data_IF_726634993678
#
_entry.id   IF_726634993678
#
_cell.length_a   1.000
_cell.length_b   1.000
_cell.length_c   1.000
_cell.angle_alpha   90.00
_cell.angle_beta   90.00
_cell.angle_gamma   90.00
#
_symmetry.space_group_name_H-M   'P 1'
#
loop_
_entity.id
_entity.type
_entity.pdbx_description
1 polymer ?
#
# COMPACT_ATOMS: atom_id res chain seq x y z
N UNK A 1 -37.89 43.03 -51.23
CA UNK A 1 -37.74 42.14 -50.38
C UNK A 1 -37.51 40.67 -50.91
N UNK A 2 -35.87 40.32 -50.32
CA UNK A 2 -35.53 39.25 -50.49
C UNK A 2 -34.97 38.46 -48.63
N UNK A 3 -36.09 37.33 -48.69
CA UNK A 3 -36.10 36.62 -47.76
C UNK A 3 -34.95 35.74 -47.75
N UNK A 4 -33.74 36.08 -46.89
CA UNK A 4 -33.22 35.27 -46.83
C UNK A 4 -33.15 34.12 -45.47
N UNK A 5 -33.65 33.02 -46.24
CA UNK A 5 -33.97 31.53 -45.45
C UNK A 5 -32.93 31.45 -44.62
N UNK A 6 -32.77 31.61 -43.06
CA UNK A 6 -31.13 31.19 -42.45
C UNK A 6 -31.72 29.75 -42.16
N UNK A 7 -30.93 29.05 -43.03
CA UNK A 7 -30.37 27.58 -42.45
C UNK A 7 -30.32 27.40 -41.45
N UNK A 8 -31.11 26.62 -40.45
CA UNK A 8 -30.86 26.23 -39.00
C UNK A 8 -29.08 25.24 -39.29
N UNK A 9 -28.12 25.55 -38.83
CA UNK A 9 -26.85 24.72 -38.67
C UNK A 9 -27.30 23.30 -37.75
N UNK A 10 -27.59 22.09 -38.25
CA UNK A 10 -27.82 21.01 -37.92
C UNK A 10 -26.57 20.87 -36.80
N UNK A 11 -27.19 20.72 -35.16
CA UNK A 11 -26.39 20.21 -35.02
C UNK A 11 -26.09 18.93 -34.35
N UNK A 12 -24.70 18.59 -35.05
CA UNK A 12 -23.95 17.36 -34.92
C UNK A 12 -24.16 16.73 -33.68
N UNK A 13 -24.97 15.54 -33.65
CA UNK A 13 -25.30 15.07 -32.41
C UNK A 13 -24.62 14.08 -32.49
N UNK A 14 -23.23 14.16 -31.15
CA UNK A 14 -22.11 13.45 -31.09
C UNK A 14 -22.40 12.22 -31.09
N UNK A 15 -22.05 11.05 -32.29
CA UNK A 15 -22.18 9.90 -32.22
C UNK A 15 -21.98 8.80 -30.99
N UNK A 16 -21.42 9.66 -29.66
CA UNK A 16 -21.20 8.93 -28.94
C UNK A 16 -22.38 9.15 -27.91
N UNK A 17 -23.01 9.62 -28.12
CA UNK A 17 -24.96 9.66 -27.18
C UNK A 17 -25.67 8.96 -28.06
N UNK A 18 -25.76 8.16 -28.87
CA UNK A 18 -26.55 7.57 -29.63
C UNK A 18 -26.23 5.55 -29.19
N UNK A 19 -25.07 5.70 -28.01
CA UNK A 19 -25.41 4.07 -27.39
C UNK A 19 -26.20 4.31 -25.65
N UNK A 20 -26.43 3.17 -25.61
CA UNK A 20 -27.53 2.90 -24.36
C UNK A 20 -26.47 3.37 -23.45
N UNK A 21 -27.42 3.86 -22.07
CA UNK A 21 -26.21 3.91 -21.52
C UNK A 21 -25.70 3.03 -20.39
N UNK A 22 -26.27 1.79 -19.89
CA UNK A 22 -25.50 0.80 -19.66
C UNK A 22 -24.50 0.50 -20.45
N UNK A 23 -24.87 0.20 -21.74
CA UNK A 23 -23.53 -0.11 -22.54
C UNK A 23 -22.60 1.14 -22.70
N UNK A 24 -22.48 2.13 -22.48
CA UNK A 24 -21.30 3.22 -22.28
C UNK A 24 -20.79 2.78 -21.30
N UNK A 25 -21.20 2.77 -19.83
CA UNK A 25 -20.91 2.19 -18.10
C UNK A 25 -20.22 1.03 -18.83
N UNK A 26 -20.39 -0.10 -19.35
CA UNK A 26 -19.80 -0.96 -19.23
C UNK A 26 -18.71 -0.89 -20.53
N UNK A 27 -18.47 -0.13 -21.79
CA UNK A 27 -17.54 0.33 -22.44
C UNK A 27 -16.50 0.76 -21.39
N UNK A 28 -16.86 2.24 -20.65
CA UNK A 28 -16.03 2.64 -19.71
C UNK A 28 -15.78 2.11 -18.59
N UNK A 29 -16.43 1.22 -18.22
CA UNK A 29 -15.82 0.13 -17.08
C UNK A 29 -14.43 -0.28 -17.31
N UNK A 30 -14.73 -1.11 -18.47
CA UNK A 30 -13.27 -1.90 -19.33
C UNK A 30 -12.09 -1.50 -19.38
N UNK A 31 -12.33 -0.39 -19.43
CA UNK A 31 -10.70 0.71 -19.62
C UNK A 31 -10.35 1.12 -18.59
N UNK A 32 -8.92 1.47 -18.49
CA UNK A 32 -8.42 1.56 -17.04
C UNK A 32 -8.74 3.16 -16.31
N UNK A 33 -8.91 2.85 -14.90
CA UNK A 33 -8.92 3.92 -14.31
C UNK A 33 -7.93 4.90 -14.90
N UNK A 34 -6.49 5.11 -14.65
CA UNK A 34 -6.02 6.18 -15.15
C UNK A 34 -6.28 6.73 -16.49
N UNK A 35 -6.87 6.00 -17.37
CA UNK A 35 -8.08 6.98 -18.20
C UNK A 35 -8.79 7.83 -18.42
N UNK A 36 -9.25 7.57 -16.98
CA UNK A 36 -10.18 8.47 -16.75
C UNK A 36 -10.50 9.73 -16.77
N UNK A 37 -9.38 10.51 -15.91
CA UNK A 37 -8.94 11.98 -16.61
C UNK A 37 -9.38 12.11 -17.94
N UNK A 38 -8.32 11.75 -18.53
CA UNK A 38 -8.46 11.89 -20.37
C UNK A 38 -10.03 11.97 -20.47
N UNK A 39 -10.53 10.35 -20.07
CA UNK A 39 -11.98 10.72 -20.69
C UNK A 39 -13.53 11.01 -20.47
N UNK A 40 -12.84 11.70 -19.03
CA UNK A 40 -14.00 12.99 -19.00
C UNK A 40 -13.94 14.23 -19.23
N UNK A 41 -12.97 14.40 -20.25
CA UNK A 41 -12.61 15.65 -21.01
C UNK A 41 -13.47 15.45 -22.19
N UNK A 42 -13.78 14.54 -22.79
CA UNK A 42 -14.55 14.06 -24.03
C UNK A 42 -15.77 14.59 -23.87
N UNK A 43 -16.46 14.05 -22.83
CA UNK A 43 -18.10 14.92 -22.83
C UNK A 43 -18.15 14.98 -21.34
N UNK A 44 -19.55 15.46 -21.42
CA UNK A 44 -19.95 15.88 -20.13
C UNK A 44 -20.89 14.81 -19.26
N UNK A 45 -21.32 13.53 -20.07
CA UNK A 45 -21.90 12.18 -20.22
C UNK A 45 -20.93 11.27 -19.34
N UNK A 46 -19.61 11.26 -20.25
CA UNK A 46 -18.32 10.56 -19.79
C UNK A 46 -18.24 10.68 -18.75
N UNK A 47 -17.56 12.12 -18.28
CA UNK A 47 -17.53 12.38 -16.85
C UNK A 47 -17.86 12.38 -16.24
N UNK A 48 -19.14 12.26 -16.12
CA UNK A 48 -20.50 11.94 -15.00
C UNK A 48 -20.70 10.39 -14.55
N UNK A 49 -19.91 9.60 -15.45
CA UNK A 49 -19.98 8.05 -15.70
C UNK A 49 -18.54 7.77 -14.54
N UNK A 50 -17.08 7.81 -15.22
CA UNK A 50 -16.39 7.76 -14.61
C UNK A 50 -15.98 8.38 -13.24
N UNK A 51 -16.92 9.66 -12.81
CA UNK A 51 -16.27 9.89 -11.65
C UNK A 51 -17.72 9.43 -10.76
N UNK A 52 -18.76 8.64 -10.92
CA UNK A 52 -19.66 7.56 -10.33
C UNK A 52 -18.59 6.62 -9.72
N UNK A 53 -18.93 6.32 -8.16
CA UNK A 53 -18.84 5.59 -7.47
C UNK A 53 -19.31 4.05 -8.07
N UNK A 54 -20.07 4.21 -8.90
CA UNK A 54 -20.55 2.82 -9.47
C UNK A 54 -20.43 2.15 -10.69
N UNK A 55 -19.10 3.10 -11.16
CA UNK A 55 -18.10 2.40 -12.49
C UNK A 55 -16.94 1.43 -11.49
N UNK A 56 -16.94 1.50 -10.74
CA UNK A 56 -15.68 0.83 -9.20
C UNK A 56 -16.50 -0.48 -9.05
N UNK A 57 -17.63 -0.60 -8.85
CA UNK A 57 -18.73 -1.73 -8.35
C UNK A 57 -18.66 -2.50 -9.82
N UNK A 58 -19.04 -1.55 -10.99
CA UNK A 58 -19.32 -2.42 -12.35
C UNK A 58 -18.39 -2.84 -12.60
N UNK A 59 -16.92 -2.55 -12.43
CA UNK A 59 -15.40 -3.01 -13.22
C UNK A 59 -15.15 -4.00 -12.08
N UNK A 60 -15.60 -4.06 -10.78
CA UNK A 60 -15.45 -5.01 -10.02
C UNK A 60 -16.20 -6.76 -10.79
N UNK A 61 -17.41 -6.40 -10.78
CA UNK A 61 -18.57 -7.38 -11.56
C UNK A 61 -18.19 -8.10 -12.85
N UNK A 62 -17.33 -7.16 -13.57
CA UNK A 62 -16.73 -7.54 -15.08
C UNK A 62 -15.44 -8.01 -15.04
N UNK A 63 -14.94 -7.87 -13.68
CA UNK A 63 -13.44 -8.57 -13.26
C UNK A 63 -12.36 -7.67 -14.00
N UNK A 64 -12.61 -6.62 -14.10
CA UNK A 64 -11.93 -5.32 -14.76
C UNK A 64 -11.12 -4.50 -14.00
N UNK A 65 -10.67 -4.84 -12.44
CA UNK A 65 -9.91 -4.89 -11.79
C UNK A 65 -8.42 -4.59 -11.87
N UNK A 66 -7.62 -3.79 -11.39
CA UNK A 66 -6.32 -3.17 -11.43
C UNK A 66 -5.41 -2.78 -10.42
N UNK A 67 -4.44 -3.26 -10.21
CA UNK A 67 -3.13 -2.88 -9.52
C UNK A 67 -3.02 -1.82 -9.40
N UNK A 68 -3.36 -0.76 -7.84
CA UNK A 68 -2.85 0.31 -7.57
C UNK A 68 -2.19 0.62 -6.80
N UNK A 69 -1.29 1.36 -7.18
CA UNK A 69 0.16 1.54 -5.64
C UNK A 69 0.04 2.95 -5.11
N UNK A 70 -0.25 2.92 -3.99
CA UNK A 70 -0.66 3.55 -2.97
C UNK A 70 0.39 4.29 -2.18
N UNK A 71 1.05 5.35 -1.99
CA UNK A 71 2.13 5.84 -1.46
C UNK A 71 1.31 7.41 -0.14
N UNK A 72 2.43 6.87 0.92
CA UNK A 72 2.15 7.88 1.86
C UNK A 72 3.65 8.39 2.27
N UNK A 73 3.48 9.93 1.88
CA UNK A 73 4.26 10.36 2.15
C UNK A 73 4.51 11.89 3.13
N UNK A 74 5.07 11.89 3.82
CA UNK A 74 4.96 12.98 4.61
C UNK A 74 5.71 14.11 4.08
N UNK A 75 5.47 15.64 4.05
CA UNK A 75 5.96 16.53 4.13
C UNK A 75 6.97 17.19 5.21
N UNK A 76 8.26 17.20 4.93
CA UNK A 76 8.68 18.10 5.68
C UNK A 76 9.30 19.50 5.74
N UNK A 77 8.34 20.14 4.76
CA UNK A 77 8.68 21.63 4.82
C UNK A 77 7.73 22.38 5.12
N UNK A 78 6.46 21.28 5.22
CA UNK A 78 5.39 21.80 6.39
C UNK A 78 6.06 21.68 7.84
N UNK A 79 5.24 22.44 8.88
CA UNK A 79 5.14 22.92 10.24
C UNK A 79 4.44 21.47 11.15
N UNK A 80 3.94 20.71 10.34
CA UNK A 80 3.08 19.64 10.87
C UNK A 80 3.55 18.02 10.33
N UNK A 81 4.48 18.68 9.51
CA UNK A 81 5.12 16.91 8.83
C UNK A 81 3.88 16.46 8.27
N UNK A 82 2.97 17.11 7.50
CA UNK A 82 1.25 16.60 7.00
C UNK A 82 1.88 15.42 6.16
N UNK A 83 0.79 14.46 6.32
CA UNK A 83 1.14 12.94 5.96
C UNK A 83 -0.07 12.81 5.27
N UNK A 84 0.14 13.03 3.91
CA UNK A 84 -0.92 12.65 2.70
C UNK A 84 -0.33 11.55 1.82
N UNK A 85 -1.74 10.78 1.02
CA UNK A 85 -1.92 9.63 0.26
C UNK A 85 -1.65 10.09 -0.91
N UNK A 86 -0.41 9.93 -2.04
CA UNK A 86 -0.83 9.57 -3.10
C UNK A 86 -0.47 8.41 -3.47
N UNK A 87 -1.47 8.41 -5.14
CA UNK A 87 -1.45 7.23 -6.21
C UNK A 87 -0.22 7.04 -7.56
N UNK A 88 0.25 6.17 -7.38
CA UNK A 88 1.19 6.07 -8.55
C UNK A 88 0.53 6.10 -9.91
N UNK A 89 0.86 7.02 -10.84
CA UNK A 89 0.04 6.81 -12.39
C UNK A 89 1.25 6.66 -13.34
N UNK A 90 0.83 5.68 -14.00
CA UNK A 90 1.38 5.04 -15.18
C UNK A 90 1.20 6.55 -16.34
N UNK A 91 1.90 7.17 -16.70
CA UNK A 91 1.46 8.07 -18.09
C UNK A 91 1.60 7.62 -19.73
N UNK A 92 1.20 7.85 -20.21
CA UNK A 92 1.19 7.49 -21.96
C UNK A 92 2.62 7.49 -22.74
N UNK A 93 3.56 7.86 -21.83
CA UNK A 93 4.82 8.12 -22.64
C UNK A 93 6.04 7.20 -21.75
N UNK A 94 5.47 6.58 -20.80
CA UNK A 94 6.35 5.62 -20.11
C UNK A 94 6.85 6.34 -18.61
N UNK A 95 6.61 7.53 -18.47
CA UNK A 95 7.00 7.50 -17.37
C UNK A 95 5.79 7.59 -15.97
N UNK A 96 6.17 7.26 -14.77
CA UNK A 96 5.84 7.06 -13.83
C UNK A 96 5.46 8.34 -12.58
N UNK A 97 4.55 8.78 -12.20
CA UNK A 97 4.97 9.72 -11.08
C UNK A 97 3.56 9.58 -10.02
N UNK A 98 4.08 10.36 -9.03
CA UNK A 98 3.07 10.14 -7.91
C UNK A 98 2.21 11.12 -7.72
N UNK A 99 0.78 11.07 -7.70
CA UNK A 99 0.01 12.36 -8.24
C UNK A 99 -0.93 12.35 -6.72
N UNK A 100 -1.26 13.71 -5.75
CA UNK A 100 -1.63 13.68 -4.73
C UNK A 100 -3.19 13.44 -4.70
N UNK A 101 -3.77 12.71 -3.92
CA UNK A 101 -5.63 12.55 -3.99
C UNK A 101 -5.86 13.69 -3.34
N UNK A 102 -6.41 15.04 -4.02
CA UNK A 102 -6.54 16.47 -3.08
C UNK A 102 -7.90 15.82 -2.80
N UNK A 103 -9.00 14.90 -2.51
CA UNK A 103 -10.19 14.68 -2.02
C UNK A 103 -9.86 14.52 -1.19
N UNK A 104 -8.67 13.73 -0.45
CA UNK A 104 -8.43 13.15 0.71
C UNK A 104 -7.95 14.18 2.28
N UNK A 105 -8.35 14.27 2.85
CA UNK A 105 -7.51 15.06 4.18
C UNK A 105 -6.35 14.84 4.34
N UNK A 106 -5.58 15.63 5.05
CA UNK A 106 -4.45 15.27 5.78
C UNK A 106 -4.56 14.28 6.61
N UNK A 107 -4.18 13.18 6.67
CA UNK A 107 -4.09 12.47 7.66
C UNK A 107 -3.88 12.62 9.00
N UNK A 108 -4.81 12.29 10.06
CA UNK A 108 -5.06 12.33 11.04
C UNK A 108 -3.30 12.25 12.18
N UNK A 109 -2.58 13.34 11.80
CA UNK A 109 -1.45 13.26 12.69
C UNK A 109 -1.54 13.89 14.66
N UNK A 110 -0.84 12.95 15.02
CA UNK A 110 -0.47 13.85 16.38
C UNK A 110 0.85 13.36 16.99
N UNK A 111 1.77 14.28 16.97
CA UNK A 111 3.06 14.22 17.60
C UNK A 111 4.45 13.49 17.21
N UNK A 112 3.62 12.30 16.18
CA UNK A 112 4.72 11.09 15.78
C UNK A 112 4.74 10.93 14.76
N UNK A 113 5.66 10.84 14.40
CA UNK A 113 5.86 10.41 12.38
C UNK A 113 5.75 8.91 12.44
N UNK A 114 5.66 8.01 13.79
CA UNK A 114 5.78 6.61 13.64
C UNK A 114 4.73 5.98 14.19
N UNK A 115 3.60 6.70 14.85
CA UNK A 115 2.21 5.95 15.31
C UNK A 115 1.36 6.14 14.40
N UNK A 116 1.53 5.44 13.11
CA UNK A 116 0.15 5.12 12.41
C UNK A 116 0.53 3.61 11.59
N UNK A 117 -0.70 2.60 12.21
CA UNK A 117 -0.54 1.89 11.00
C UNK A 117 -1.38 1.89 9.91
N UNK A 118 -1.16 1.47 8.57
CA UNK A 118 -1.91 1.17 7.34
C UNK A 118 -2.21 -0.08 6.50
N UNK A 119 -3.24 -0.42 6.14
CA UNK A 119 -3.35 -1.87 5.71
C UNK A 119 -4.23 -1.60 4.37
N UNK A 120 -4.38 -2.83 3.14
CA UNK A 120 -4.91 -2.14 2.13
C UNK A 120 -5.66 -3.92 2.45
N UNK A 121 -7.07 -4.01 1.90
CA UNK A 121 -8.21 -5.25 2.30
C UNK A 121 -8.96 -4.40 0.75
N UNK A 122 -8.88 -5.25 0.14
CA UNK A 122 -9.72 -5.55 -1.23
C UNK A 122 -9.40 -3.86 -1.78
N UNK A 123 -10.80 -2.94 -2.04
CA UNK A 123 -10.62 -2.05 -2.77
C UNK A 123 -10.07 -0.94 -1.24
N UNK A 124 -10.16 -0.89 -0.45
CA UNK A 124 -9.73 0.07 0.59
C UNK A 124 -8.61 -0.03 1.54
N UNK A 125 -8.10 0.96 1.97
CA UNK A 125 -7.06 1.41 2.92
C UNK A 125 -7.90 1.32 4.02
N UNK A 126 -7.06 0.86 5.27
CA UNK A 126 -7.17 1.33 6.31
C UNK A 126 -6.79 1.86 7.29
N UNK A 127 -6.73 2.91 7.84
CA UNK A 127 -5.72 3.93 8.33
C UNK A 127 -6.10 4.11 10.23
N UNK A 128 -4.53 3.54 11.04
CA UNK A 128 -4.67 3.41 12.39
C UNK A 128 -4.06 4.29 13.15
N UNK A 129 -4.40 5.44 13.63
CA UNK A 129 -3.07 6.66 14.19
C UNK A 129 -3.73 6.81 15.70
N UNK A 130 -2.98 7.77 16.34
CA UNK A 130 -3.35 7.77 17.84
C UNK A 130 -4.19 9.53 17.73
N UNK A 131 -4.86 10.29 18.29
CA UNK A 131 -5.41 11.22 18.61
C UNK A 131 -4.63 11.90 19.68
N UNK A 132 -5.26 12.87 20.15
CA UNK A 132 -4.50 13.89 21.03
C UNK A 132 -5.27 13.56 22.17
N UNK A 133 -6.24 12.81 22.31
CA UNK A 133 -7.15 12.57 23.71
C UNK A 133 -6.32 10.92 24.37
N UNK A 134 -5.43 10.47 23.37
CA UNK A 134 -4.92 9.03 23.34
C UNK A 134 -5.83 7.98 22.74
N UNK A 135 -7.18 8.42 22.37
CA UNK A 135 -8.13 7.37 21.58
C UNK A 135 -7.38 6.85 20.03
N UNK A 136 -7.50 5.80 19.68
CA UNK A 136 -6.89 5.64 18.55
C UNK A 136 -8.21 5.52 17.41
N UNK A 137 -7.70 6.41 16.16
CA UNK A 137 -8.82 6.82 15.25
C UNK A 137 -8.61 6.11 14.24
N UNK A 138 -9.18 5.87 13.46
CA UNK A 138 -9.73 4.39 12.72
C UNK A 138 -10.57 5.22 11.63
N UNK A 139 -9.93 4.94 10.35
CA UNK A 139 -10.67 5.44 9.02
C UNK A 139 -10.34 4.42 8.43
N UNK A 140 -11.22 4.27 7.40
CA UNK A 140 -10.86 3.82 5.50
C UNK A 140 -11.22 4.74 5.04
N UNK A 141 -10.42 4.21 3.15
CA UNK A 141 -10.61 5.27 2.74
C UNK A 141 -10.89 3.91 1.90
N UNK A 142 -11.92 4.90 0.62
CA UNK A 142 -12.31 3.71 -0.78
C UNK A 142 -11.50 4.74 -1.70
N UNK A 143 -10.75 3.41 -2.24
CA UNK A 143 -9.58 3.67 -2.85
C UNK A 143 -10.17 4.10 -4.82
N UNK A 144 -12.22 3.42 -4.95
CA UNK A 144 -12.77 3.66 -6.37
C UNK A 144 -12.94 5.14 -5.95
N UNK A 145 -13.39 5.61 -5.47
CA UNK A 145 -14.18 7.01 -5.00
C UNK A 145 -13.18 7.95 -4.08
N UNK A 146 -12.16 7.79 -3.76
CA UNK A 146 -11.14 8.63 -2.78
C UNK A 146 -11.54 9.30 -1.69
N UNK A 147 -12.77 8.59 -1.28
CA UNK A 147 -13.62 9.10 -0.27
C UNK A 147 -12.85 8.49 1.28
N UNK A 148 -13.30 9.08 2.43
CA UNK A 148 -13.01 8.72 3.53
C UNK A 148 -14.11 8.29 4.59
N UNK A 149 -13.96 7.53 4.91
CA UNK A 149 -14.77 6.93 6.03
C UNK A 149 -14.76 6.95 7.56
N UNK A 150 -14.79 7.51 8.53
CA UNK A 150 -14.78 7.51 9.88
C UNK A 150 -15.20 5.94 10.37
N UNK A 151 -14.17 5.07 10.89
CA UNK A 151 -14.67 4.15 11.92
C UNK A 151 -14.44 4.10 13.09
N UNK A 152 -15.50 2.71 13.88
CA UNK A 152 -15.81 2.74 15.43
C UNK A 152 -14.26 2.76 16.21
N UNK A 153 -14.52 3.60 17.15
CA UNK A 153 -13.26 3.83 18.11
C UNK A 153 -12.91 2.23 18.74
N UNK A 154 -11.57 1.98 18.80
CA UNK A 154 -11.08 1.02 19.77
C UNK A 154 -11.32 0.79 20.86
N UNK A 155 -11.89 -0.26 21.34
CA UNK A 155 -12.12 -0.40 22.83
C UNK A 155 -11.40 -0.19 23.67
N UNK A 156 -9.67 0.11 23.23
CA UNK A 156 -8.61 0.42 24.14
C UNK A 156 -7.75 1.76 23.30
N UNK A 157 -7.22 2.21 24.27
CA UNK A 157 -6.43 3.59 24.09
C UNK A 157 -4.53 3.28 23.50
N UNK A 158 -4.40 3.03 22.75
CA UNK A 158 -3.12 1.88 21.85
C UNK A 158 -2.87 3.48 21.25
N UNK A 159 -1.36 3.68 20.97
CA UNK A 159 -0.61 4.36 19.84
C UNK A 159 -0.26 3.17 18.92
N UNK A 160 -0.91 2.93 17.78
CA UNK A 160 -0.49 2.00 16.78
C UNK A 160 1.24 2.15 15.71
N UNK A 161 1.48 1.38 15.43
CA UNK A 161 3.22 1.13 14.79
C UNK A 161 2.83 0.27 13.73
N UNK A 162 1.88 -0.65 13.43
CA UNK A 162 1.78 -1.35 12.57
C UNK A 162 0.57 -2.05 12.19
N UNK A 163 0.05 -2.57 11.09
CA UNK A 163 -1.06 -3.52 11.44
C UNK A 163 -0.94 -4.34 9.70
N UNK A 164 -1.29 -5.16 9.83
CA UNK A 164 -1.40 -6.62 9.05
C UNK A 164 -2.67 -7.03 8.66
N UNK A 165 -3.16 -7.92 7.45
CA UNK A 165 -4.42 -8.52 7.15
C UNK A 165 -4.05 -10.01 7.98
N UNK A 166 -4.71 -10.76 8.14
CA UNK A 166 -5.33 -12.61 7.98
C UNK A 166 -6.64 -12.26 8.40
N UNK A 167 -7.20 -13.00 6.89
CA UNK A 167 -8.30 -13.67 6.71
C UNK A 167 -9.13 -12.47 7.23
N UNK A 168 -9.19 -11.37 6.25
CA UNK A 168 -10.33 -10.16 6.42
C UNK A 168 -10.35 -9.44 8.03
N UNK A 169 -9.12 -9.81 8.94
CA UNK A 169 -9.41 -9.30 9.91
C UNK A 169 -7.82 -8.30 9.98
N UNK A 170 -7.92 -7.31 10.67
CA UNK A 170 -6.73 -6.72 10.70
C UNK A 170 -6.34 -6.55 12.18
N UNK A 171 -5.25 -7.20 12.34
CA UNK A 171 -4.46 -7.55 13.74
C UNK A 171 -3.34 -5.84 13.51
N UNK A 172 -3.68 -4.77 14.51
CA UNK A 172 -3.43 -3.68 14.97
C UNK A 172 -2.45 -3.87 15.82
N UNK A 173 -0.75 -3.38 15.63
CA UNK A 173 -0.18 -3.76 17.05
C UNK A 173 0.16 -2.30 17.20
N UNK A 174 -0.05 -1.84 18.74
CA UNK A 174 0.63 -0.49 19.08
C UNK A 174 1.49 -0.99 20.63
N UNK A 175 1.73 0.10 20.96
CA UNK A 175 1.97 1.16 22.63
C UNK A 175 0.82 0.78 23.39
N UNK A 176 0.13 0.68 24.30
CA UNK A 176 -0.09 1.53 25.28
C UNK A 176 -0.09 2.56 26.15
N UNK A 177 -0.60 2.92 27.40
CA UNK A 177 -0.27 4.13 28.18
C UNK A 177 1.09 3.64 28.72
N UNK A 178 1.01 2.55 29.29
CA UNK A 178 1.92 1.79 30.05
C UNK A 178 3.31 1.68 29.21
N UNK A 179 3.55 1.74 27.99
CA UNK A 179 4.39 1.21 26.85
C UNK A 179 4.41 -0.01 26.97
N UNK A 180 3.22 -0.94 27.19
CA UNK A 180 3.51 -2.41 26.68
C UNK A 180 2.60 -2.43 25.38
N UNK A 181 3.38 -3.51 24.14
CA UNK A 181 3.37 -4.03 23.27
C UNK A 181 1.63 -4.36 23.39
N UNK A 182 0.64 -3.65 22.63
CA UNK A 182 -0.60 -4.32 22.64
C UNK A 182 -1.14 -4.97 21.19
N UNK A 183 -1.62 -5.86 21.21
CA UNK A 183 -2.78 -5.94 19.78
C UNK A 183 -4.30 -6.26 19.75
N UNK A 184 -4.71 -5.39 18.79
CA UNK A 184 -5.82 -5.26 18.80
C UNK A 184 -6.42 -6.27 17.24
N UNK A 185 -7.60 -6.82 17.17
CA UNK A 185 -7.96 -7.26 15.75
C UNK A 185 -9.44 -6.48 15.49
N UNK A 186 -9.56 -5.93 14.17
CA UNK A 186 -10.56 -5.43 13.81
C UNK A 186 -11.30 -6.40 12.48
N UNK A 187 -12.56 -6.68 12.65
CA UNK A 187 -13.12 -7.69 11.64
C UNK A 187 -13.68 -6.63 10.78
N UNK A 188 -12.92 -6.76 9.37
CA UNK A 188 -13.07 -5.81 8.18
C UNK A 188 -15.26 -5.56 7.88
N UNK A 189 -15.39 -7.25 7.86
CA UNK A 189 -16.33 -7.30 7.39
C UNK A 189 -17.52 -7.26 8.14
N UNK A 190 -17.74 -6.68 9.43
CA UNK A 190 -18.93 -6.23 10.20
C UNK A 190 -18.16 -5.05 10.63
N UNK A 191 -17.20 -4.59 10.51
CA UNK A 191 -16.51 -3.22 10.22
C UNK A 191 -16.44 -3.27 12.02
N UNK A 192 -16.27 -4.15 13.15
CA UNK A 192 -16.35 -3.77 14.47
C UNK A 192 -14.85 -4.52 15.08
N UNK A 193 -14.24 -3.84 16.19
CA UNK A 193 -13.47 -3.95 16.62
C UNK A 193 -14.16 -5.46 18.04
N UNK A 194 -12.76 -6.52 17.93
CA UNK A 194 -12.96 -7.38 18.61
C UNK A 194 -12.50 -6.95 20.46
N UNK A 195 -13.49 -7.68 21.51
CA UNK A 195 -13.29 -6.70 22.70
C UNK A 195 -11.96 -6.68 23.75
N UNK A 196 -10.91 -7.82 23.36
CA UNK A 196 -10.10 -8.31 23.66
C UNK A 196 -8.67 -7.81 23.56
N UNK A 197 -7.88 -7.08 24.07
CA UNK A 197 -6.38 -6.80 23.85
C UNK A 197 -5.35 -8.11 23.61
N UNK A 198 -5.08 -8.40 23.19
CA UNK A 198 -3.72 -9.43 23.18
C UNK A 198 -2.81 -8.61 23.59
N UNK A 199 -2.08 -9.31 25.09
CA UNK A 199 -1.18 -8.40 25.04
C UNK A 199 -0.43 -9.78 24.93
N UNK A 200 1.01 -8.58 24.46
CA UNK A 200 2.63 -9.64 24.40
C UNK A 200 3.29 -9.56 25.14
N UNK A 201 3.72 -10.50 25.53
CA UNK A 201 5.35 -11.02 26.00
C UNK A 201 6.01 -10.05 26.03
N UNK A 202 7.54 -10.25 27.55
CA UNK A 202 8.49 -8.87 27.52
C UNK A 202 8.97 -8.98 26.19
N UNK A 203 9.22 -10.20 25.24
CA UNK A 203 9.59 -10.22 23.99
C UNK A 203 8.94 -9.69 23.35
N UNK A 204 7.90 -9.55 22.93
CA UNK A 204 7.13 -8.58 21.58
C UNK A 204 7.43 -7.35 21.90
N UNK A 205 7.65 -7.05 23.07
CA UNK A 205 7.61 -5.58 23.54
C UNK A 205 8.80 -5.23 22.91
N UNK A 206 9.69 -5.83 22.64
CA UNK A 206 11.08 -5.74 21.58
C UNK A 206 11.24 -5.76 20.24
N UNK A 207 9.68 -5.86 20.04
CA UNK A 207 10.12 -6.15 18.33
C UNK A 207 10.15 -4.55 17.90
N UNK A 208 10.65 -4.77 16.79
CA UNK A 208 11.21 -3.62 15.54
C UNK A 208 10.19 -2.63 14.77
N UNK A 209 9.58 -1.88 14.88
CA UNK A 209 9.06 -1.17 13.87
C UNK A 209 9.69 -1.31 12.26
N UNK A 210 8.61 -1.68 11.59
CA UNK A 210 8.76 -1.85 10.28
C UNK A 210 9.26 -3.79 10.03
N UNK A 211 9.45 -4.30 11.14
CA UNK A 211 9.57 -6.05 11.23
C UNK A 211 8.60 -6.35 11.42
N UNK A 212 7.74 -6.55 10.74
CA UNK A 212 6.41 -7.02 10.76
C UNK A 212 5.90 -7.76 9.42
N UNK A 213 5.58 -9.03 9.07
CA UNK A 213 4.56 -9.24 7.82
C UNK A 213 3.75 -10.74 8.33
N UNK A 214 2.95 -10.80 7.60
CA UNK A 214 2.03 -11.58 7.24
C UNK A 214 2.51 -13.07 6.24
N UNK A 215 2.74 -13.97 6.76
CA UNK A 215 2.94 -15.13 5.37
C UNK A 215 2.11 -16.61 6.11
N UNK A 216 1.69 -17.05 4.94
CA UNK A 216 1.23 -18.27 5.50
C UNK A 216 0.15 -18.49 6.25
N UNK A 217 -0.79 -17.45 6.53
CA UNK A 217 -1.55 -17.31 7.86
C UNK A 217 -1.35 -16.67 9.25
N UNK A 218 -0.16 -16.54 9.30
CA UNK A 218 0.86 -16.31 10.39
C UNK A 218 1.17 -14.94 10.41
N UNK A 219 2.10 -14.46 11.49
CA UNK A 219 2.39 -13.09 11.88
C UNK A 219 3.40 -13.65 12.51
N UNK A 220 4.37 -12.75 11.59
CA UNK A 220 6.12 -12.99 11.82
C UNK A 220 6.49 -11.77 12.03
N UNK A 221 6.85 -11.42 13.24
CA UNK A 221 7.68 -10.28 14.31
C UNK A 221 8.92 -10.21 14.57
N UNK A 222 9.15 -9.32 14.25
CA UNK A 222 11.36 -9.58 14.29
C UNK A 222 11.51 -8.74 15.76
N UNK A 223 12.27 -9.08 16.73
CA UNK A 223 12.95 -8.66 17.74
C UNK A 223 14.72 -8.67 17.28
N UNK A 224 15.36 -7.89 18.23
CA UNK A 224 16.74 -7.99 18.29
C UNK A 224 16.93 -9.78 18.60
N UNK A 225 16.69 -10.05 19.23
CA UNK A 225 17.30 -11.79 19.32
C UNK A 225 16.56 -12.94 18.71
N UNK A 226 15.38 -12.75 18.16
CA UNK A 226 14.54 -13.54 17.46
C UNK A 226 13.47 -12.95 16.63
N UNK A 227 12.75 -14.22 15.98
CA UNK A 227 11.47 -14.06 14.99
C UNK A 227 10.46 -14.17 16.12
N UNK A 228 9.24 -13.67 16.54
CA UNK A 228 8.22 -14.09 16.87
C UNK A 228 6.93 -14.62 15.63
N UNK A 229 6.38 -15.87 16.20
CA UNK A 229 5.21 -16.11 15.50
C UNK A 229 4.29 -16.21 15.97
N UNK A 230 2.87 -14.98 15.44
CA UNK A 230 1.81 -15.38 16.18
C UNK A 230 0.33 -16.36 15.39
N UNK A 231 -0.05 -17.54 16.03
CA UNK A 231 -0.95 -18.07 14.97
C UNK A 231 -2.08 -17.70 15.48
N UNK A 232 -3.19 -16.98 14.56
CA UNK A 232 -4.61 -16.72 15.37
C UNK A 232 -5.53 -17.95 15.50
N UNK A 233 -4.99 -19.22 14.89
CA UNK A 233 -6.06 -20.07 15.09
C UNK A 233 -5.97 -20.72 16.47
N UNK A 234 -4.43 -20.95 16.89
CA UNK A 234 -4.32 -21.65 18.35
C UNK A 234 -4.17 -20.46 19.31
N UNK A 235 -4.30 -19.28 18.93
CA UNK A 235 -3.85 -17.87 19.68
C UNK A 235 -2.50 -18.08 20.57
N UNK A 236 -1.72 -18.04 20.13
CA UNK A 236 -0.27 -18.80 20.45
C UNK A 236 0.76 -18.34 20.24
N UNK A 237 2.44 -18.25 20.42
CA UNK A 237 3.59 -17.34 20.11
C UNK A 237 4.17 -18.77 20.04
N UNK A 238 4.94 -18.68 19.02
CA UNK A 238 6.13 -19.12 19.08
C UNK A 238 7.40 -18.31 18.40
N UNK A 239 8.28 -19.55 18.31
CA UNK A 239 9.46 -18.25 18.14
C UNK A 239 9.89 -19.66 16.51
N UNK A 240 10.64 -18.56 15.53
CA UNK A 240 11.55 -18.80 14.13
C UNK A 240 12.21 -18.57 14.27
N UNK A 241 14.02 -19.59 14.89
CA UNK A 241 15.49 -18.61 14.43
C UNK A 241 15.91 -18.65 13.09
N UNK A 242 15.52 -19.36 12.32
CA UNK A 242 16.14 -19.48 10.86
C UNK A 242 15.59 -18.14 10.76
N UNK A 243 14.60 -17.47 11.04
CA UNK A 243 14.04 -16.15 10.13
C UNK A 243 14.96 -15.49 10.77
N UNK A 244 15.66 -15.20 11.89
CA UNK A 244 16.45 -14.51 12.68
C UNK A 244 17.76 -14.00 12.35
N UNK A 245 18.46 -15.29 11.19
CA UNK A 245 19.77 -15.00 10.80
C UNK A 245 19.94 -13.63 10.00
N UNK A 246 18.60 -12.95 9.55
CA UNK A 246 18.55 -12.17 8.52
C UNK A 246 17.92 -11.02 9.31
N UNK A 247 18.40 -9.63 9.13
CA UNK A 247 17.93 -8.58 10.14
C UNK A 247 16.96 -7.83 8.75
N UNK A 248 16.02 -8.53 8.60
CA UNK A 248 15.16 -8.06 7.77
C UNK A 248 14.14 -6.86 8.22
N UNK A 249 13.90 -5.63 7.52
CA UNK A 249 13.21 -4.93 7.80
C UNK A 249 12.35 -4.32 6.35
N UNK A 250 11.16 -3.56 6.71
CA UNK A 250 10.40 -3.52 5.34
C UNK A 250 9.97 -4.26 4.27
N UNK A 251 9.81 -5.17 4.85
CA UNK A 251 9.93 -6.56 3.95
C UNK A 251 8.23 -7.04 3.57
N UNK A 252 8.07 -7.35 2.70
CA UNK A 252 6.96 -8.06 1.87
C UNK A 252 7.00 -9.61 1.58
N UNK A 253 5.99 -9.81 1.74
CA UNK A 253 5.65 -11.84 0.89
C UNK A 253 4.83 -11.17 -0.19
N UNK A 254 5.58 -12.38 -1.39
CA UNK A 254 5.03 -12.63 -2.42
C UNK A 254 5.01 -13.89 -2.79
N UNK A 255 3.48 -14.43 -2.85
CA UNK A 255 3.68 -16.35 -3.24
C UNK A 255 3.88 -16.94 -1.80
N UNK A 256 3.86 -16.49 -0.61
CA UNK A 256 4.66 -17.04 0.56
C UNK A 256 5.75 -17.11 1.02
N UNK A 257 6.10 -16.48 0.11
CA UNK A 257 7.88 -16.32 0.09
C UNK A 257 8.48 -14.56 0.54
N UNK A 258 9.24 -14.18 1.71
CA UNK A 258 9.43 -13.11 2.03
C UNK A 258 10.17 -12.14 1.30
N UNK A 259 10.26 -11.43 0.96
CA UNK A 259 11.76 -10.99 0.13
C UNK A 259 11.93 -9.20 0.92
N UNK A 260 12.98 -9.21 1.52
CA UNK A 260 13.40 -7.96 2.00
C UNK A 260 14.52 -7.51 1.43
N UNK A 261 14.94 -6.02 1.56
CA UNK A 261 16.43 -5.62 0.55
C UNK A 261 17.48 -5.66 1.95
N UNK A 262 18.30 -6.01 1.49
CA UNK A 262 20.07 -6.20 2.86
C UNK A 262 20.65 -4.98 2.16
N UNK A 263 19.92 -4.61 3.01
CA UNK A 263 21.46 -2.55 3.12
C UNK A 263 22.90 -2.93 3.92
N UNK A 264 23.65 -3.53 3.71
CA UNK A 264 24.54 -3.58 4.42
C UNK A 264 25.76 -2.25 4.37
N UNK A 265 25.87 -1.77 5.39
CA UNK A 265 26.52 -0.24 5.60
C UNK A 265 27.87 -0.62 5.44
N UNK A 266 28.60 -1.58 4.95
CA UNK A 266 29.77 -1.96 5.46
C UNK A 266 30.60 -3.06 4.48
N UNK A 267 30.24 -2.35 3.49
CA UNK A 267 31.04 -3.71 2.17
C UNK A 267 31.40 -4.67 1.59
N UNK A 268 29.82 -5.56 1.88
CA UNK A 268 29.26 -7.37 1.22
C UNK A 268 28.72 -7.03 -0.12
N UNK A 269 28.43 -5.40 -0.34
CA UNK A 269 27.27 -5.80 -1.42
C UNK A 269 25.57 -5.79 -1.27
N UNK A 270 24.73 -4.80 -1.34
CA UNK A 270 23.77 -4.56 -1.29
C UNK A 270 22.64 -5.47 -2.03
N UNK A 271 21.68 -6.20 -1.58
CA UNK A 271 20.97 -7.47 -2.48
C UNK A 271 19.15 -7.53 -1.84
N UNK A 272 18.56 -8.22 -3.20
CA UNK A 272 17.29 -8.86 -2.30
C UNK A 272 17.46 -9.81 -2.25
N UNK A 273 17.22 -10.26 -0.56
CA UNK A 273 17.08 -11.79 -0.37
C UNK A 273 15.74 -12.07 0.19
N UNK A 274 15.73 -13.59 -0.42
CA UNK A 274 14.17 -14.14 -0.29
C UNK A 274 14.21 -15.36 0.81
N UNK A 275 13.18 -15.09 1.35
CA UNK A 275 13.07 -16.24 2.58
C UNK A 275 11.42 -17.13 2.11
N UNK A 276 12.24 -18.98 2.05
CA UNK A 276 11.02 -19.52 1.52
C UNK A 276 10.80 -20.21 3.28
N UNK A 277 9.57 -20.13 3.47
CA UNK A 277 9.36 -20.75 4.30
C UNK A 277 9.21 -22.42 4.49
N UNK A 278 8.62 -22.16 3.14
CA UNK A 278 8.42 -24.18 3.34
C UNK A 278 9.44 -24.94 3.30
N UNK A 279 10.67 -24.47 2.64
CA UNK A 279 12.32 -24.96 2.82
C UNK A 279 12.90 -24.41 3.99
N UNK A 280 12.58 -23.56 4.35
CA UNK A 280 13.41 -22.74 5.95
C UNK A 280 14.45 -22.04 5.27
N UNK A 281 14.50 -21.53 4.11
CA UNK A 281 15.96 -21.32 3.71
C UNK A 281 15.63 -19.68 3.25
N UNK A 282 17.24 -18.99 3.95
CA UNK A 282 17.87 -17.98 2.86
C UNK A 282 18.36 -17.73 1.73
N UNK A 283 17.50 -17.11 0.27
CA UNK A 283 18.17 -17.22 -0.79
C UNK A 283 18.63 -15.78 -0.94
N UNK A 284 19.27 -15.46 -1.97
CA UNK A 284 19.95 -14.19 -2.66
C UNK A 284 19.23 -14.30 -4.41
N UNK A 285 18.33 -12.95 -4.34
CA UNK A 285 17.87 -13.13 -5.41
C UNK A 285 19.02 -12.64 -6.62
N UNK A 286 18.59 -13.52 -7.77
CA UNK A 286 19.99 -13.32 -8.99
C UNK A 286 19.48 -12.70 -9.87
N UNK A 287 20.25 -11.98 -10.94
CA UNK A 287 20.11 -11.20 -11.85
C UNK A 287 19.61 -10.05 -11.57
N UNK A 288 19.87 -9.36 -10.39
CA UNK A 288 19.59 -7.88 -10.05
C UNK A 288 21.23 -7.10 -9.62
N UNK A 289 22.31 -7.49 -10.08
CA UNK A 289 23.31 -6.78 -10.13
C UNK A 289 23.51 -5.54 -10.42
N UNK A 290 22.80 -4.88 -11.66
CA UNK A 290 22.53 -3.41 -11.06
C UNK A 290 21.87 -2.77 -10.54
N UNK A 291 21.15 -3.30 -9.47
CA UNK A 291 20.07 -3.14 -8.53
C UNK A 291 21.31 -2.22 -7.36
N UNK A 292 21.40 -1.20 -7.72
CA UNK A 292 22.40 -0.43 -7.11
C UNK A 292 21.45 0.60 -5.96
N UNK A 293 20.60 0.73 -5.24
CA UNK A 293 20.17 1.61 -4.46
C UNK A 293 21.29 2.27 -3.90
N UNK A 294 21.79 2.76 -4.54
CA UNK A 294 23.08 4.17 -4.21
C UNK A 294 22.38 4.60 -3.02
N UNK A 295 21.38 4.50 -2.37
CA UNK A 295 20.93 5.35 -1.07
C UNK A 295 21.90 6.35 0.04
N UNK A 296 20.95 7.18 -0.40
CA UNK A 296 22.66 8.35 0.79
C UNK A 296 21.51 8.89 1.50
N UNK A 297 20.74 7.80 2.02
CA UNK A 297 19.70 8.35 3.25
C UNK A 297 20.17 7.10 4.40
N UNK A 298 19.78 7.53 5.68
CA UNK A 298 19.78 6.60 6.37
C UNK A 298 18.28 5.63 6.61
N UNK A 299 17.57 6.05 5.53
CA UNK A 299 16.21 5.18 5.77
C UNK A 299 16.59 4.03 4.51
N UNK A 300 15.86 3.10 5.32
CA UNK A 300 15.68 1.39 4.73
C UNK A 300 14.84 1.41 3.60
N UNK A 301 15.11 1.12 2.37
CA UNK A 301 14.51 0.66 0.98
C UNK A 301 13.13 0.30 1.97
N UNK A 302 12.01 0.30 1.09
CA UNK A 302 10.67 0.12 1.16
C UNK A 302 10.32 -1.61 0.33
N UNK A 303 10.05 -2.15 0.16
CA UNK A 303 9.15 -3.54 -0.51
C UNK A 303 7.76 -3.70 -0.49
N UNK A 304 7.04 -3.23 -1.14
CA UNK A 304 5.47 -3.88 -1.61
C UNK A 304 5.30 -4.83 -2.34
N UNK A 305 4.41 -5.83 -2.48
CA UNK A 305 4.16 -6.54 -3.52
C UNK A 305 3.25 -5.49 -4.62
N UNK A 306 3.18 -5.68 -5.86
CA UNK A 306 2.45 -4.45 -6.86
C UNK A 306 2.04 -6.05 -7.60
N UNK A 307 0.63 -6.50 -7.56
CA UNK A 307 0.54 -7.23 -8.93
C UNK A 307 1.04 -8.63 -9.25
N UNK A 308 1.70 -9.12 -8.25
CA UNK A 308 2.56 -10.54 -8.18
C UNK A 308 4.17 -10.03 -8.12
N UNK A 309 4.47 -8.53 -8.55
CA UNK A 309 5.49 -8.40 -8.50
C UNK A 309 5.89 -7.35 -7.47
N UNK A 310 7.30 -7.22 -7.31
CA UNK A 310 7.95 -6.15 -6.33
C UNK A 310 7.88 -4.76 -7.04
N UNK A 311 7.28 -3.70 -5.85
CA UNK A 311 8.09 -2.68 -6.08
C UNK A 311 9.22 -2.17 -4.84
N UNK A 312 10.02 -1.92 -5.15
CA UNK A 312 10.77 -1.34 -4.32
C UNK A 312 11.57 0.14 -4.11
N UNK A 313 10.95 0.61 -3.32
CA UNK A 313 11.22 2.23 -2.94
C UNK A 313 12.00 2.83 -2.39
N UNK A 314 13.00 3.60 -2.31
CA UNK A 314 14.19 3.82 -1.68
C UNK A 314 14.47 5.49 -2.21
N UNK A 315 15.12 5.96 -1.01
CA UNK A 315 15.62 7.52 -1.28
C UNK A 315 16.80 7.65 -2.04
N UNK A 316 17.21 8.27 -2.66
CA UNK A 316 18.35 9.34 -3.19
C UNK A 316 18.72 10.53 -3.36
N UNK A 317 19.58 11.40 -1.99
CA UNK A 317 19.38 12.55 -1.27
C UNK A 317 17.65 13.11 -0.85
N UNK A 318 17.28 14.03 -2.07
CA UNK A 318 15.83 14.62 -2.15
C UNK A 318 14.71 14.15 -3.01
N UNK A 319 14.57 12.72 -3.29
CA UNK A 319 14.40 12.20 -4.55
C UNK A 319 13.91 10.70 -3.73
N UNK A 320 12.66 10.35 -4.10
CA UNK A 320 12.22 9.05 -4.06
C UNK A 320 11.91 8.55 -5.10
N UNK A 321 12.50 7.54 -5.24
CA UNK A 321 12.91 6.55 -6.27
C UNK A 321 11.92 5.06 -6.52
N UNK A 322 11.20 4.66 -7.12
CA UNK A 322 10.77 3.13 -7.40
C UNK A 322 11.11 2.02 -8.54
N UNK A 323 11.57 1.33 -8.20
CA UNK A 323 11.81 0.26 -8.83
C UNK A 323 11.00 -1.52 -9.30
N UNK A 324 10.16 -1.60 -10.52
CA UNK A 324 9.36 -2.31 -10.13
C UNK A 324 10.40 -3.63 -11.15
N UNK A 325 10.09 -4.83 -10.05
CA UNK A 325 10.74 -6.32 -10.27
C UNK A 325 10.31 -7.43 -10.38
N UNK A 326 10.18 -7.70 -11.50
CA UNK A 326 9.21 -9.10 -11.62
C UNK A 326 10.12 -10.30 -10.98
N UNK A 327 9.76 -11.22 -10.89
CA UNK A 327 9.95 -12.70 -9.80
C UNK A 327 9.53 -13.76 -11.04
N UNK A 328 10.98 -14.96 -10.91
CA UNK A 328 10.61 -16.07 -12.00
C UNK A 328 11.94 -16.61 -10.63
N UNK A 329 10.45 -18.34 -10.40
CA UNK A 329 11.52 -19.90 -10.08
C UNK A 329 11.82 -20.33 -11.05
N UNK A 330 13.11 -20.50 -10.92
CA UNK A 330 13.72 -22.11 -11.56
C UNK A 330 14.00 -23.14 -11.10
N UNK A 331 14.42 -24.08 -12.04
CA UNK A 331 14.42 -25.68 -11.12
C UNK A 331 15.63 -25.12 -10.51
N UNK A 332 14.93 -26.08 -9.21
CA UNK A 332 16.44 -26.47 -8.27
C UNK A 332 15.86 -24.85 -7.30
N UNK A 333 15.18 -24.13 -7.52
CA UNK A 333 14.41 -23.05 -6.36
C UNK A 333 15.01 -21.97 -6.37
N UNK A 334 15.80 -21.90 -7.15
CA UNK A 334 16.61 -20.35 -7.43
C UNK A 334 15.16 -19.47 -7.41
N UNK A 335 15.62 -18.08 -7.10
CA UNK A 335 14.51 -16.80 -7.21
C UNK A 335 15.81 -15.92 -8.70
N UNK A 336 14.86 -15.64 -9.38
CA UNK A 336 15.95 -15.02 -10.22
C UNK A 336 15.05 -13.15 -10.39
N UNK A 337 15.32 -11.81 -10.41
CA UNK A 337 14.61 -10.93 -10.44
C UNK A 337 15.17 -10.14 -12.22
N UNK A 338 13.86 -9.42 -12.32
CA UNK A 338 14.23 -8.95 -13.34
C UNK A 338 13.32 -7.58 -13.30
N UNK A 339 14.54 -6.31 -13.27
CA UNK A 339 13.81 -4.97 -13.36
C UNK A 339 13.30 -4.38 -14.71
N UNK A 340 11.70 -3.98 -14.69
CA UNK A 340 10.97 -3.82 -15.26
C UNK A 340 11.30 -2.51 -15.72
N UNK A 341 11.26 -1.17 -14.43
CA UNK A 341 11.74 -0.29 -14.76
C UNK A 341 11.96 0.33 -13.69
N UNK A 342 12.22 1.55 -13.77
CA UNK A 342 13.28 2.30 -12.63
C UNK A 342 12.79 3.99 -12.50
N UNK A 343 12.46 4.29 -12.36
CA UNK A 343 12.07 5.34 -12.35
C UNK A 343 11.62 6.96 -11.07
N UNK A 344 12.39 7.91 -11.05
CA UNK A 344 12.24 8.78 -10.40
C UNK A 344 10.36 9.22 -10.39
N UNK A 345 10.05 8.92 -8.55
CA UNK A 345 8.59 9.16 -8.27
C UNK A 345 8.61 10.74 -8.05
N UNK A 346 9.34 11.37 -7.34
CA UNK A 346 8.85 12.41 -6.72
C UNK A 346 10.43 13.29 -6.34
N UNK A 347 10.50 14.97 -6.28
CA UNK A 347 11.59 15.68 -5.80
C UNK A 347 11.12 16.60 -4.83
N UNK A 348 11.59 16.76 -3.89
CA UNK A 348 11.39 17.49 -2.27
C UNK A 348 11.77 17.05 -1.42
N UNK A 349 11.31 17.28 -0.26
CA UNK A 349 11.64 17.13 1.00
C UNK A 349 10.94 16.05 1.64
N UNK A 350 10.71 15.13 0.99
CA UNK A 350 9.34 13.76 1.47
C UNK A 350 10.10 12.51 2.31
N UNK A 351 9.38 12.45 3.58
CA UNK A 351 9.87 10.97 4.45
C UNK A 351 9.23 10.14 3.68
N UNK A 352 9.30 9.37 3.18
CA UNK A 352 8.43 7.88 2.75
C UNK A 352 7.93 7.31 4.07
N UNK A 353 6.73 7.05 4.01
CA UNK A 353 5.94 6.29 4.83
C UNK A 353 5.73 4.98 5.04
N UNK A 354 5.06 4.76 3.82
CA UNK A 354 4.35 3.19 3.48
C UNK A 354 3.96 3.52 2.07
N UNK A 355 4.38 2.39 1.27
CA UNK A 355 3.32 1.90 -0.08
C UNK A 355 2.80 0.77 0.50
N UNK A 356 1.30 0.93 0.06
CA UNK A 356 -0.10 -0.14 -0.48
C UNK A 356 0.30 -1.20 -1.50
N UNK A 357 -0.62 -1.87 -1.93
CA UNK A 357 -1.04 -2.59 -2.99
C UNK A 357 -2.78 -2.39 -3.00
N UNK A 358 -3.72 -1.82 -3.88
CA UNK A 358 -5.10 -1.80 -3.38
C UNK A 358 -5.28 -2.67 -5.01
N UNK A 359 -6.12 -3.31 -5.09
CA UNK A 359 -7.24 -3.59 -5.98
C UNK A 359 -8.20 -3.16 -6.06
N UNK A 360 -8.21 -2.47 -7.35
CA UNK A 360 -9.64 -1.32 -7.49
C UNK A 360 -10.42 -1.48 -8.80
#
# INVERSE_FOLDING_TARGET
>A
MSSQKIMAKEEQSSLIMLLPHDVMFDILARVSRFDYPTLSLVCKHFRSIVTSPEIFTRRSLLGCTEHCLYVVLANEDEPVCSKRLYILCPKANGEHRLVLIRSLPDMPTYISETAMGYVAVGSRIYVFSRSNKHDMITLSIDCGSHTVQLLPNAPVTMSPRMADVIKGRIYVIGYDCGWERGMVVFNTETQMWEPRMIKLDKEGNKCIDGCAVVMTDKMYMRNPSKTLVYDPKEIKWETDEMMNLHKWRNACVVDDVLYYYNCEFYNMGGGLIAYDQTQRCWREVKGLEALLPETTSSMWPHIVSHGGKLALFYTKRNEIWCEEISLETRQGGEIWGKVEWRKRLVTGNFLFMKALDVVV
#
